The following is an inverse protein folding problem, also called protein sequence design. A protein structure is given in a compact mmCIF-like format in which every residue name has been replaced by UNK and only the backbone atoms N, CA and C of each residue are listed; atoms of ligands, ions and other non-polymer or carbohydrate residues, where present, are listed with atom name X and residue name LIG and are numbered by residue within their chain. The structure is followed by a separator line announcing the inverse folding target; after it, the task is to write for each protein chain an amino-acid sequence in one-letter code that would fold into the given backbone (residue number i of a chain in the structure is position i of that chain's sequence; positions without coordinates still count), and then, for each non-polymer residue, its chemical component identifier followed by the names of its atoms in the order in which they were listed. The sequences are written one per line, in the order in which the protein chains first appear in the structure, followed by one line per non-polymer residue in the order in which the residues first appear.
data_IF_075432309388
#
_entry.id   IF_075432309388
#
_cell.length_a   1.000
_cell.length_b   1.000
_cell.length_c   1.000
_cell.angle_alpha   90.00
_cell.angle_beta   90.00
_cell.angle_gamma   90.00
#
_symmetry.space_group_name_H-M   'P 1'
#
loop_
_entity.id
_entity.type
_entity.pdbx_description
1 polymer ?
#
# COMPACT_ATOMS: atom_id res chain seq x y z
N UNK A 1 19.25 -14.54 0.73
CA UNK A 1 19.73 -14.14 1.60
C UNK A 1 18.80 -13.07 2.18
N UNK A 2 19.01 -13.38 3.92
CA UNK A 2 18.59 -12.30 4.89
C UNK A 2 19.77 -11.95 6.02
N UNK A 3 19.56 -10.93 6.40
CA UNK A 3 20.69 -10.86 7.48
C UNK A 3 20.09 -9.87 8.52
N UNK A 4 19.78 -10.74 9.72
CA UNK A 4 18.95 -9.69 10.77
C UNK A 4 19.88 -8.02 11.11
N UNK A 5 19.01 -7.49 11.29
CA UNK A 5 19.38 -6.00 11.36
C UNK A 5 20.43 -5.26 10.58
N UNK A 6 19.79 -5.72 9.13
CA UNK A 6 20.41 -5.03 7.98
C UNK A 6 19.91 -3.95 7.92
N UNK A 7 20.65 -3.08 7.27
CA UNK A 7 20.33 -1.54 6.94
C UNK A 7 20.48 -1.81 5.29
N UNK A 8 20.05 -0.33 4.68
CA UNK A 8 19.98 -0.48 3.37
C UNK A 8 21.13 -0.31 2.29
N UNK A 9 21.94 0.01 3.46
CA UNK A 9 23.75 0.53 3.20
C UNK A 9 24.07 -0.76 2.86
N UNK A 10 23.76 -2.33 3.54
CA UNK A 10 24.28 -3.10 3.13
C UNK A 10 24.19 -4.17 2.42
N UNK A 11 22.78 -3.68 1.22
CA UNK A 11 22.17 -4.47 0.58
C UNK A 11 22.78 -4.47 -0.48
N UNK A 12 23.40 -3.80 -1.13
CA UNK A 12 24.63 -4.06 -2.53
C UNK A 12 25.38 -4.98 -1.56
N UNK A 13 26.37 -5.31 -0.95
CA UNK A 13 26.79 -6.56 -0.75
C UNK A 13 26.40 -7.68 -0.36
N UNK A 14 25.02 -8.07 -0.25
CA UNK A 14 24.00 -9.32 -0.04
C UNK A 14 23.68 -9.20 -1.29
N UNK A 15 23.62 -8.20 -2.59
CA UNK A 15 23.19 -8.33 -3.46
C UNK A 15 24.11 -9.19 -4.51
N UNK A 16 25.51 -8.73 -4.06
CA UNK A 16 26.84 -9.20 -4.86
C UNK A 16 26.97 -10.37 -4.35
N UNK A 17 26.41 -11.23 -3.09
CA UNK A 17 26.84 -12.56 -2.95
C UNK A 17 25.36 -12.64 -3.46
N UNK A 18 24.73 -12.68 -3.65
CA UNK A 18 22.99 -13.46 -4.25
C UNK A 18 23.57 -13.57 -5.86
N UNK A 19 24.13 -12.69 -6.39
CA UNK A 19 24.43 -12.57 -7.86
C UNK A 19 25.85 -14.15 -8.02
N UNK A 20 26.70 -14.34 -6.52
CA UNK A 20 27.86 -15.00 -6.62
C UNK A 20 27.35 -16.74 -6.51
N UNK A 21 26.43 -16.66 -5.65
CA UNK A 21 25.57 -17.97 -5.15
C UNK A 21 24.75 -18.17 -6.21
N UNK A 22 24.10 -17.66 -7.22
CA UNK A 22 23.29 -18.23 -8.29
C UNK A 22 24.46 -18.58 -9.52
N UNK A 23 25.35 -17.70 -9.49
CA UNK A 23 26.64 -18.31 -10.52
C UNK A 23 27.21 -19.87 -9.91
N UNK A 24 27.17 -19.73 -8.98
CA UNK A 24 28.07 -21.18 -8.39
C UNK A 24 27.34 -22.11 -7.91
N UNK A 25 25.67 -22.02 -8.12
CA UNK A 25 24.87 -23.06 -8.15
C UNK A 25 24.54 -23.88 -9.18
N UNK A 26 25.09 -25.35 -9.16
CA UNK A 26 24.92 -26.01 -10.55
C UNK A 26 23.22 -26.11 -10.74
N UNK A 27 22.06 -26.15 -9.91
CA UNK A 27 21.22 -26.15 -10.36
C UNK A 27 20.41 -25.08 -10.79
N UNK A 28 20.86 -23.71 -10.90
CA UNK A 28 20.20 -22.25 -12.07
C UNK A 28 20.94 -22.37 -12.97
N UNK A 29 20.39 -22.49 -13.93
CA UNK A 29 20.87 -21.98 -15.10
C UNK A 29 20.66 -20.49 -15.49
N UNK A 30 21.98 -20.33 -14.64
CA UNK A 30 22.00 -19.00 -15.08
C UNK A 30 21.61 -17.72 -15.47
N UNK A 31 21.72 -18.11 -16.92
CA UNK A 31 21.52 -17.40 -17.96
C UNK A 31 19.94 -17.52 -18.79
N UNK A 32 19.49 -18.77 -18.13
CA UNK A 32 18.21 -19.42 -19.34
C UNK A 32 17.22 -19.40 -17.96
N UNK A 33 16.93 -18.96 -16.81
CA UNK A 33 15.94 -19.67 -15.89
C UNK A 33 15.58 -17.89 -15.45
N UNK A 34 14.03 -18.20 -15.39
CA UNK A 34 13.35 -17.10 -14.91
C UNK A 34 14.31 -17.13 -13.26
N UNK A 35 14.16 -16.03 -13.19
CA UNK A 35 14.61 -15.55 -11.22
C UNK A 35 13.65 -13.83 -11.13
N UNK A 36 13.21 -14.54 -9.72
CA UNK A 36 12.51 -13.65 -9.30
C UNK A 36 13.35 -13.37 -7.69
N UNK A 37 12.99 -12.01 -7.46
CA UNK A 37 14.64 -11.42 -6.42
C UNK A 37 13.17 -10.40 -5.49
N UNK A 38 13.35 -10.42 -4.36
CA UNK A 38 12.28 -9.41 -3.57
C UNK A 38 13.51 -9.01 -2.78
N UNK A 39 13.52 -7.60 -3.14
CA UNK A 39 14.01 -6.36 -1.78
C UNK A 39 13.25 -6.12 -0.70
N UNK A 40 13.15 -6.26 0.43
CA UNK A 40 12.88 -5.79 1.54
C UNK A 40 13.46 -5.17 2.49
N UNK A 41 13.86 -4.03 2.83
CA UNK A 41 14.74 -3.60 3.50
C UNK A 41 14.27 -2.16 4.17
N UNK A 42 14.87 -1.41 5.06
CA UNK A 42 14.55 -0.12 5.43
C UNK A 42 13.93 0.44 6.68
N UNK A 43 13.34 -0.74 7.30
CA UNK A 43 12.72 -1.00 8.82
C UNK A 43 13.74 -0.80 9.66
N UNK A 44 15.13 -1.48 9.89
CA UNK A 44 16.01 -1.04 10.56
C UNK A 44 16.40 0.74 10.27
N UNK A 45 16.75 0.86 8.92
CA UNK A 45 17.19 2.47 8.96
C UNK A 45 16.16 3.51 9.55
N UNK A 46 15.41 3.24 9.62
CA UNK A 46 14.35 3.87 10.38
C UNK A 46 14.29 3.78 11.55
N UNK A 47 14.42 2.71 12.64
CA UNK A 47 14.15 2.51 13.87
C UNK A 47 15.70 2.94 14.18
N UNK A 48 16.71 3.33 13.69
CA UNK A 48 17.99 3.73 14.44
C UNK A 48 18.42 5.65 13.59
N UNK A 49 17.20 6.12 12.56
CA UNK A 49 17.47 7.26 12.19
C UNK A 49 17.93 8.41 13.15
N UNK A 50 17.09 8.32 14.41
CA UNK A 50 17.39 9.33 15.34
C UNK A 50 18.84 9.43 15.87
N UNK A 51 19.76 8.15 15.34
CA UNK A 51 21.13 8.02 16.04
C UNK A 51 22.55 8.25 15.10
N UNK A 52 22.10 8.45 13.16
CA UNK A 52 22.66 8.90 12.71
C UNK A 52 22.04 9.37 11.49
N UNK A 53 21.25 10.68 11.49
CA UNK A 53 20.34 11.43 10.33
C UNK A 53 21.12 11.39 9.02
N UNK A 54 22.37 11.82 9.28
CA UNK A 54 23.11 12.30 8.29
C UNK A 54 23.36 11.15 7.29
N UNK A 55 23.46 9.72 7.87
CA UNK A 55 23.66 8.65 7.13
C UNK A 55 22.50 7.63 6.65
N UNK A 56 21.69 8.02 7.59
CA UNK A 56 20.29 7.57 7.42
C UNK A 56 19.09 8.37 6.57
N UNK A 57 19.54 9.34 5.66
CA UNK A 57 18.55 10.35 5.15
C UNK A 57 17.82 9.14 3.91
N UNK A 58 16.48 9.66 3.45
CA UNK A 58 15.76 9.23 2.45
C UNK A 58 16.71 9.08 0.82
N UNK A 59 17.51 10.16 0.88
CA UNK A 59 18.42 10.24 -0.50
C UNK A 59 19.39 8.90 -0.25
N UNK A 60 20.01 8.71 0.76
CA UNK A 60 20.97 7.75 0.39
C UNK A 60 20.31 6.47 0.98
N UNK A 61 19.47 6.03 1.67
CA UNK A 61 18.55 4.88 1.13
C UNK A 61 18.36 4.77 -0.43
N UNK A 62 17.41 5.81 -0.72
CA UNK A 62 17.37 5.71 -2.14
C UNK A 62 18.25 5.21 -3.28
N UNK A 63 20.01 5.75 -2.61
CA UNK A 63 21.10 5.65 -3.54
C UNK A 63 21.39 4.34 -3.07
N UNK A 64 21.55 3.49 -2.03
CA UNK A 64 21.30 2.16 -1.94
C UNK A 64 20.95 1.18 -2.68
N UNK A 65 19.99 1.60 -2.59
CA UNK A 65 18.71 0.69 -3.78
C UNK A 65 19.13 0.61 -4.77
N UNK A 66 19.21 1.79 -5.80
CA UNK A 66 19.95 2.35 -6.83
C UNK A 66 21.12 1.33 -7.32
N UNK A 67 22.12 1.42 -6.25
CA UNK A 67 23.44 0.69 -6.55
C UNK A 67 23.01 -0.96 -6.52
N UNK A 68 21.95 -1.45 -5.92
CA UNK A 68 21.69 -2.74 -5.95
C UNK A 68 20.62 -3.20 -7.27
N UNK A 69 19.86 -2.45 -7.35
CA UNK A 69 19.36 -1.94 -8.35
C UNK A 69 19.95 -2.78 -10.05
N UNK A 70 21.08 -1.44 -9.61
CA UNK A 70 21.55 -1.57 -10.89
C UNK A 70 22.99 -2.94 -11.24
N UNK A 71 23.41 -3.09 -9.95
CA UNK A 71 24.19 -4.63 -9.97
C UNK A 71 23.20 -5.94 -10.65
N UNK A 72 21.92 -6.10 -10.63
CA UNK A 72 21.20 -6.85 -10.88
C UNK A 72 21.04 -6.54 -12.14
N UNK A 73 20.79 -4.99 -12.34
CA UNK A 73 20.33 -5.08 -14.05
C UNK A 73 21.37 -5.24 -15.30
N UNK A 74 22.22 -4.86 -14.44
CA UNK A 74 24.11 -5.47 -14.75
C UNK A 74 24.79 -6.74 -15.56
N UNK A 75 24.49 -7.56 -14.20
CA UNK A 75 24.89 -8.58 -14.00
C UNK A 75 24.10 -10.04 -14.22
N UNK A 76 22.63 -9.87 -14.19
CA UNK A 76 21.74 -11.09 -13.93
C UNK A 76 20.76 -10.88 -15.03
N UNK A 77 20.39 -11.92 -15.54
CA UNK A 77 19.53 -12.10 -17.25
C UNK A 77 18.60 -12.45 -16.21
N UNK A 78 17.49 -12.32 -17.03
CA UNK A 78 15.80 -13.02 -17.05
C UNK A 78 15.87 -12.71 -15.15
N UNK A 79 15.31 -11.76 -15.19
CA UNK A 79 15.14 -11.48 -13.62
C UNK A 79 14.46 -10.49 -13.78
N UNK A 80 13.07 -10.16 -12.85
CA UNK A 80 11.81 -9.90 -12.03
C UNK A 80 12.30 -9.23 -10.48
N UNK A 81 12.41 -7.79 -10.24
CA UNK A 81 12.73 -7.64 -8.90
C UNK A 81 11.53 -7.25 -8.53
N UNK A 82 11.34 -7.73 -7.21
CA UNK A 82 10.07 -7.33 -6.49
C UNK A 82 10.82 -5.62 -5.31
N UNK A 83 10.38 -4.99 -5.36
CA UNK A 83 10.89 -4.04 -4.47
C UNK A 83 9.75 -3.87 -3.25
N UNK A 84 9.57 -4.35 -2.18
CA UNK A 84 8.53 -4.36 -1.22
C UNK A 84 8.65 -3.04 -0.59
N UNK A 85 7.96 -2.22 -0.24
CA UNK A 85 7.99 -0.87 0.30
C UNK A 85 8.57 -0.84 1.44
N UNK A 86 8.58 -0.40 2.34
CA UNK A 86 8.94 0.40 3.59
C UNK A 86 7.61 0.61 4.44
N UNK A 87 7.23 -0.67 5.45
CA UNK A 87 6.20 -0.58 5.70
C UNK A 87 5.95 0.77 6.57
N UNK A 88 5.18 0.96 6.44
CA UNK A 88 4.46 2.88 7.90
C UNK A 88 4.66 2.20 9.37
N UNK A 89 5.56 2.92 10.09
CA UNK A 89 5.98 2.33 11.33
C UNK A 89 4.99 2.78 12.34
N UNK A 90 4.18 4.00 12.15
CA UNK A 90 3.47 4.52 13.44
C UNK A 90 2.17 3.44 14.05
N UNK A 91 1.61 2.81 13.49
CA UNK A 91 0.79 2.04 13.48
C UNK A 91 1.09 0.97 14.47
N UNK A 92 2.12 0.01 14.62
CA UNK A 92 2.95 -0.77 14.85
C UNK A 92 3.31 -0.49 16.25
N UNK A 93 3.01 1.11 16.88
CA UNK A 93 3.02 2.11 18.28
C UNK A 93 1.95 1.20 19.32
N UNK A 94 0.91 0.65 18.67
CA UNK A 94 -0.06 0.23 19.41
C UNK A 94 -0.12 -1.12 19.86
N UNK A 95 0.76 -2.12 19.54
CA UNK A 95 1.53 -3.14 19.69
C UNK A 95 1.67 -3.09 21.43
N UNK A 96 2.15 -1.82 21.67
CA UNK A 96 3.26 -2.30 22.91
C UNK A 96 2.29 -1.58 24.08
N UNK A 97 1.08 -0.74 23.64
CA UNK A 97 0.47 0.29 24.89
C UNK A 97 -0.16 -0.53 26.03
N UNK A 98 -0.22 -2.12 25.96
CA UNK A 98 -0.65 -3.16 26.78
C UNK A 98 0.22 -4.02 27.25
N UNK A 99 1.61 -4.08 26.72
CA UNK A 99 2.20 -4.88 27.24
C UNK A 99 3.74 -4.36 27.84
N UNK A 100 3.92 -4.62 29.18
CA UNK A 100 5.64 -4.38 29.74
C UNK A 100 6.52 -4.75 29.08
N UNK A 101 6.65 -5.85 29.06
CA UNK A 101 7.51 -6.57 28.33
C UNK A 101 7.63 -6.45 27.01
N UNK A 102 6.92 -6.43 26.22
CA UNK A 102 6.90 -5.96 24.87
C UNK A 102 6.93 -4.62 24.51
N UNK A 103 6.71 -3.43 25.79
CA UNK A 103 7.21 -2.15 25.31
C UNK A 103 8.89 -2.02 25.49
N UNK A 104 9.59 -2.62 26.48
CA UNK A 104 10.93 -2.73 26.92
C UNK A 104 11.06 -3.31 25.67
N UNK A 105 10.83 -4.23 25.10
CA UNK A 105 11.97 -4.95 24.14
C UNK A 105 11.80 -4.70 22.63
N UNK A 106 10.97 -3.58 22.27
CA UNK A 106 10.25 -2.95 21.12
C UNK A 106 11.49 -1.26 21.26
N UNK A 107 11.16 -0.85 22.59
CA UNK A 107 11.86 0.45 23.00
C UNK A 107 13.59 0.10 22.52
N UNK A 108 14.40 -1.34 23.08
CA UNK A 108 15.24 -0.68 22.99
C UNK A 108 15.49 -1.45 21.59
N UNK A 109 14.55 -2.74 20.70
CA UNK A 109 15.31 -3.17 19.44
C UNK A 109 15.25 -1.99 18.67
N UNK A 110 14.03 -0.69 18.65
CA UNK A 110 13.91 0.32 17.90
C UNK A 110 13.43 1.43 18.55
N UNK A 111 14.48 2.27 19.30
CA UNK A 111 14.64 3.34 20.07
C UNK A 111 13.53 4.45 19.68
N UNK A 112 13.90 4.50 17.65
CA UNK A 112 13.83 6.26 17.25
C UNK A 112 12.31 6.14 17.24
N UNK A 113 11.69 4.91 17.13
CA UNK A 113 10.10 4.96 16.57
C UNK A 113 9.17 4.91 17.58
N UNK A 114 10.05 3.69 18.78
CA UNK A 114 9.14 3.65 20.47
C UNK A 114 9.25 4.36 21.82
N UNK A 115 10.64 5.42 21.94
CA UNK A 115 10.72 6.40 22.61
C UNK A 115 10.06 7.84 22.63
N UNK A 116 9.84 8.43 21.35
CA UNK A 116 9.24 9.47 21.70
C UNK A 116 7.43 9.16 21.78
N UNK A 117 7.12 10.79 22.35
CA UNK A 117 5.87 10.51 23.04
C UNK A 117 4.74 10.57 21.95
N UNK A 118 3.48 10.44 22.12
CA UNK A 118 2.89 10.57 20.94
C UNK A 118 2.25 12.02 20.37
N UNK A 119 2.68 12.24 19.51
CA UNK A 119 2.24 13.54 18.91
C UNK A 119 3.48 14.47 19.12
N UNK A 120 4.89 13.95 19.94
CA UNK A 120 5.97 14.83 19.59
C UNK A 120 6.10 14.91 18.04
N UNK A 121 6.95 16.43 18.59
CA UNK A 121 7.96 16.75 16.72
C UNK A 121 8.72 15.71 16.58
N UNK A 122 9.71 14.62 17.70
CA UNK A 122 10.47 13.49 16.82
C UNK A 122 9.51 12.42 16.00
N UNK A 123 8.49 12.23 16.92
CA UNK A 123 7.55 11.38 16.18
C UNK A 123 7.27 11.76 14.63
N UNK A 124 6.60 12.77 14.83
CA UNK A 124 6.02 13.47 13.64
C UNK A 124 7.21 13.85 12.29
N UNK A 125 8.48 14.38 12.56
CA UNK A 125 9.69 13.87 11.89
C UNK A 125 9.76 12.31 11.24
N UNK A 126 9.85 11.67 11.83
CA UNK A 126 9.96 9.68 12.03
C UNK A 126 8.71 9.41 10.96
N UNK A 127 7.35 10.10 11.14
CA UNK A 127 6.40 9.55 10.24
C UNK A 127 7.02 10.51 8.62
N UNK A 128 7.34 11.36 8.72
CA UNK A 128 7.86 12.08 7.51
C UNK A 128 8.75 11.20 6.32
N UNK A 129 10.00 10.99 7.23
CA UNK A 129 10.91 10.24 7.14
C UNK A 129 11.01 9.06 6.25
N UNK A 130 9.79 7.97 7.11
CA UNK A 130 9.14 6.69 6.64
C UNK A 130 8.38 7.18 5.42
N UNK A 131 7.58 8.13 5.31
CA UNK A 131 7.10 8.76 3.56
C UNK A 131 8.00 8.98 3.06
N UNK A 132 9.18 9.77 3.34
CA UNK A 132 9.83 10.13 2.51
C UNK A 132 10.84 8.61 1.61
N UNK A 133 10.81 7.46 2.63
CA UNK A 133 11.49 6.44 1.73
C UNK A 133 10.64 5.39 1.00
N UNK A 134 9.53 5.83 1.31
CA UNK A 134 8.45 5.55 0.10
C UNK A 134 8.16 6.10 -1.16
N UNK A 135 8.55 7.46 -1.15
CA UNK A 135 8.53 8.32 -1.78
C UNK A 135 9.57 7.85 -3.30
N UNK A 136 10.74 8.39 -2.30
CA UNK A 136 12.06 7.89 -2.80
C UNK A 136 12.41 6.70 -3.81
N UNK A 137 11.69 5.72 -3.50
CA UNK A 137 11.60 4.59 -3.91
C UNK A 137 10.61 4.28 -4.99
N UNK A 138 9.55 4.91 -4.80
CA UNK A 138 8.72 5.03 -6.09
C UNK A 138 9.29 6.00 -6.97
N UNK A 139 10.19 7.17 -6.91
CA UNK A 139 10.78 7.78 -7.75
C UNK A 139 11.88 6.80 -8.55
N UNK A 140 12.38 6.87 -7.81
CA UNK A 140 13.81 5.19 -8.22
C UNK A 140 13.42 4.78 -9.50
N UNK A 141 12.18 3.64 -9.19
CA UNK A 141 11.91 2.39 -9.70
C UNK A 141 11.22 3.36 -11.34
N UNK A 142 10.08 4.50 -10.67
CA UNK A 142 9.11 4.32 -11.81
C UNK A 142 9.75 5.70 -12.96
N UNK A 143 11.36 5.74 -12.61
CA UNK A 143 12.45 6.63 -13.58
C UNK A 143 12.40 6.01 -14.77
N UNK A 144 12.17 5.13 -15.17
CA UNK A 144 12.46 4.28 -16.24
C UNK A 144 14.33 3.80 -16.86
N UNK A 145 15.12 3.91 -15.97
CA UNK A 145 16.31 3.66 -15.72
C UNK A 145 16.39 2.11 -16.06
N UNK A 146 15.55 1.54 -15.64
CA UNK A 146 15.65 -0.24 -16.15
C UNK A 146 14.89 -0.63 -17.18
N UNK A 147 14.00 0.26 -18.05
CA UNK A 147 13.23 -0.32 -18.78
C UNK A 147 14.16 -0.59 -20.48
N UNK A 148 15.42 -0.61 -20.16
CA UNK A 148 16.40 -0.84 -21.62
C UNK A 148 16.66 -2.27 -21.71
N UNK A 149 16.08 -3.36 -20.98
CA UNK A 149 15.92 -4.30 -21.45
C UNK A 149 14.61 -5.38 -21.47
N UNK A 150 14.52 -6.32 -22.18
CA UNK A 150 13.31 -7.11 -22.14
C UNK A 150 13.12 -8.64 -21.14
N UNK A 151 14.51 -8.53 -20.83
CA UNK A 151 14.24 -9.97 -19.73
C UNK A 151 14.54 -9.15 -18.23
N UNK A 152 14.67 -8.22 -17.65
CA UNK A 152 14.89 -7.79 -16.65
C UNK A 152 13.42 -6.69 -16.25
N UNK A 153 12.88 -6.38 -15.45
CA UNK A 153 12.18 -5.71 -14.82
C UNK A 153 12.38 -5.21 -13.24
N UNK A 154 11.82 -4.07 -12.40
CA UNK A 154 12.02 -3.58 -11.52
C UNK A 154 10.30 -3.14 -10.89
N UNK A 155 9.39 -3.97 -9.78
CA UNK A 155 8.29 -3.19 -9.58
C UNK A 155 7.94 -3.13 -8.05
N UNK A 156 7.82 -1.80 -7.85
CA UNK A 156 7.01 -1.90 -6.38
C UNK A 156 5.89 -2.92 -5.78
N UNK A 157 5.87 -3.23 -4.46
CA UNK A 157 4.80 -3.84 -4.34
C UNK A 157 4.81 -3.07 -2.82
N UNK A 158 3.65 -2.32 -2.84
CA UNK A 158 3.01 -1.10 -1.98
C UNK A 158 2.27 -1.65 -1.13
N UNK A 159 2.10 -2.88 -0.77
CA UNK A 159 0.53 -3.54 0.42
C UNK A 159 1.27 -3.23 1.64
N UNK A 160 2.60 -2.74 1.70
CA UNK A 160 2.81 -1.81 3.63
C UNK A 160 2.73 -0.61 3.66
N UNK A 161 2.17 -0.21 2.49
CA UNK A 161 2.49 1.43 2.42
C UNK A 161 1.43 2.18 3.63
N UNK A 162 0.45 1.82 3.74
CA UNK A 162 -0.37 2.13 4.66
C UNK A 162 -1.01 0.69 5.70
N UNK A 163 0.20 0.76 6.60
CA UNK A 163 -0.10 -0.38 7.88
C UNK A 163 -1.41 -0.49 8.58
N UNK A 164 -1.64 -1.59 8.78
CA UNK A 164 -2.70 -1.94 10.31
C UNK A 164 -2.23 -2.75 10.81
N UNK A 165 -2.35 -2.64 12.10
CA UNK A 165 -2.10 -3.84 13.14
C UNK A 165 -3.77 -4.46 13.04
N UNK A 166 -3.44 -5.72 13.03
CA UNK A 166 -4.59 -6.45 13.72
C UNK A 166 -5.31 -6.42 14.75
N UNK A 167 -6.30 -6.11 15.07
CA UNK A 167 -7.49 -6.31 16.63
C UNK A 167 -7.97 -7.02 16.65
N UNK A 168 -7.47 -7.77 18.06
CA UNK A 168 -8.66 -8.77 19.08
C UNK A 168 -10.07 -7.64 19.23
N UNK A 169 -11.26 -9.08 18.97
CA UNK A 169 -12.83 -7.82 19.48
C UNK A 169 -12.74 -6.97 20.43
N UNK A 170 -11.90 -6.72 21.45
CA UNK A 170 -11.93 -6.01 22.25
C UNK A 170 -10.98 -4.78 22.16
N UNK A 171 -10.54 -4.72 20.85
CA UNK A 171 -9.62 -3.54 20.73
C UNK A 171 -8.39 -3.25 20.86
N UNK A 172 -7.68 -4.68 21.54
CA UNK A 172 -6.15 -5.01 21.29
C UNK A 172 -5.60 -5.65 20.44
N UNK A 173 -4.19 -5.33 20.38
CA UNK A 173 -3.21 -6.12 19.39
C UNK A 173 -3.68 -7.10 19.28
N UNK A 174 -3.99 -8.05 18.05
CA UNK A 174 -3.82 -9.72 17.98
C UNK A 174 -2.41 -9.53 18.19
N UNK A 175 -1.59 -10.22 18.97
CA UNK A 175 0.07 -10.27 19.18
C UNK A 175 0.37 -11.67 18.64
N UNK A 176 -0.52 -12.75 18.56
CA UNK A 176 -0.28 -13.86 17.65
C UNK A 176 0.24 -13.45 15.94
N UNK A 177 0.11 -12.13 15.59
CA UNK A 177 0.97 -11.59 14.47
C UNK A 177 2.31 -11.65 14.83
N UNK A 178 2.96 -11.68 16.28
CA UNK A 178 4.20 -11.02 16.46
C UNK A 178 4.54 -12.52 17.50
N UNK A 179 6.31 -12.30 17.07
CA UNK A 179 7.40 -13.05 17.50
C UNK A 179 7.21 -13.01 19.74
N UNK A 180 7.73 -13.69 19.93
CA UNK A 180 8.12 -13.67 21.66
C UNK A 180 8.76 -12.53 21.79
N UNK A 181 9.69 -11.07 21.18
CA UNK A 181 9.68 -9.84 20.98
C UNK A 181 8.89 -8.89 21.15
N UNK A 182 7.39 -9.43 20.88
CA UNK A 182 6.44 -8.60 19.85
C UNK A 182 6.89 -7.57 18.86
N UNK A 183 7.81 -7.80 18.53
CA UNK A 183 8.48 -6.41 17.06
C UNK A 183 8.72 -7.47 15.92
N UNK A 184 9.50 -8.19 15.89
CA UNK A 184 9.50 -9.41 14.40
C UNK A 184 8.12 -9.96 14.73
N UNK A 185 7.43 -10.30 13.06
CA UNK A 185 6.64 -11.05 13.00
C UNK A 185 6.73 -12.19 13.32
N UNK A 186 5.41 -13.19 13.25
CA UNK A 186 5.27 -14.67 13.58
C UNK A 186 5.06 -14.97 12.02
N UNK A 187 5.30 -16.36 12.05
CA UNK A 187 5.31 -17.25 10.78
C UNK A 187 3.75 -16.93 10.38
N UNK A 188 2.80 -16.68 11.01
CA UNK A 188 1.42 -16.78 10.65
C UNK A 188 1.48 -15.22 9.97
N UNK A 189 2.20 -13.81 10.70
CA UNK A 189 2.10 -12.74 10.17
C UNK A 189 3.25 -13.13 8.34
N UNK A 190 3.75 -13.81 8.68
CA UNK A 190 4.90 -14.76 7.02
C UNK A 190 4.19 -14.59 5.85
N UNK A 191 2.97 -15.87 6.63
CA UNK A 191 2.33 -16.47 5.41
C UNK A 191 1.07 -15.34 4.65
N UNK A 192 0.84 -14.09 5.66
CA UNK A 192 -0.39 -13.51 5.25
C UNK A 192 0.55 -12.57 4.56
N UNK A 193 1.69 -11.82 4.71
CA UNK A 193 2.59 -11.06 4.02
C UNK A 193 3.09 -11.65 2.16
N UNK A 194 3.37 -12.93 2.09
CA UNK A 194 3.68 -13.84 1.48
C UNK A 194 2.10 -13.87 0.13
N UNK A 195 0.98 -14.34 1.19
CA UNK A 195 0.30 -13.80 -0.18
C UNK A 195 -0.45 -12.18 -0.30
N UNK A 196 0.16 -11.39 0.35
CA UNK A 196 -0.36 -9.66 -0.19
C UNK A 196 0.93 -9.39 -1.28
N UNK A 197 2.04 -10.28 -1.17
CA UNK A 197 3.13 -10.14 -2.08
C UNK A 197 2.56 -10.76 -3.23
N UNK A 198 2.24 -12.07 -3.30
CA UNK A 198 1.51 -12.81 -4.06
C UNK A 198 0.13 -12.02 -5.18
N UNK A 199 -0.38 -11.86 -4.47
CA UNK A 199 -1.64 -10.82 -4.74
C UNK A 199 -1.32 -9.31 -5.29
N UNK A 200 -0.20 -8.68 -4.97
CA UNK A 200 0.65 -7.60 -5.62
C UNK A 200 0.82 -8.03 -6.82
N UNK A 201 1.37 -9.07 -6.78
CA UNK A 201 2.30 -9.23 -8.33
C UNK A 201 1.22 -9.17 -9.22
N UNK A 202 -0.03 -9.95 -8.75
CA UNK A 202 -1.60 -10.11 -9.89
C UNK A 202 -2.17 -8.56 -10.14
N UNK A 203 -1.67 -7.75 -9.75
CA UNK A 203 -2.21 -6.82 -9.55
C UNK A 203 -1.32 -5.73 -10.73
N UNK A 204 -2.43 -4.99 -11.92
CA UNK A 204 -1.56 -3.92 -12.47
C UNK A 204 -0.77 -2.84 -12.11
N UNK A 205 0.37 -2.53 -12.22
CA UNK A 205 1.34 -1.27 -11.79
C UNK A 205 0.79 -0.08 -12.19
N UNK A 206 0.23 0.86 -11.08
CA UNK A 206 -0.65 2.01 -10.62
C UNK A 206 -1.79 1.42 -10.15
N UNK A 207 -2.04 0.24 -10.08
CA UNK A 207 -3.05 -0.48 -9.44
C UNK A 207 -3.50 -1.80 -8.53
N UNK A 208 -1.99 -1.23 -8.02
CA UNK A 208 -1.70 -2.52 -6.32
C UNK A 208 -2.46 -1.88 -5.74
N UNK A 209 -2.72 -3.27 -4.50
CA UNK A 209 -2.81 -2.70 -3.25
C UNK A 209 -2.17 -2.07 -2.48
N UNK A 210 -2.28 -1.34 -1.29
CA UNK A 210 -1.35 -0.22 -0.74
C UNK A 210 -1.15 -0.81 0.65
N UNK A 211 -1.98 -1.99 0.95
CA UNK A 211 -2.08 -2.53 2.53
C UNK A 211 -1.88 -3.94 2.77
N UNK A 212 -1.76 -4.34 3.41
CA UNK A 212 -1.94 -6.28 3.74
C UNK A 212 -3.42 -6.28 4.87
N UNK A 213 -4.10 -7.11 4.30
CA UNK A 213 -5.17 -7.83 5.12
C UNK A 213 -4.50 -9.12 6.15
N UNK A 214 -4.71 -8.92 7.21
CA UNK A 214 -3.66 -9.86 7.75
C UNK A 214 -4.72 -10.90 8.69
N UNK A 215 -6.14 -11.07 8.24
CA UNK A 215 -7.27 -11.93 8.61
C UNK A 215 -6.75 -13.20 7.67
N UNK A 216 -6.91 -14.28 8.72
CA UNK A 216 -6.28 -15.93 8.72
C UNK A 216 -7.87 -16.57 7.05
N UNK A 217 -7.35 -15.90 6.18
CA UNK A 217 -8.88 -16.14 5.44
C UNK A 217 -7.74 -16.41 4.19
N UNK A 218 -8.05 -18.03 3.35
CA UNK A 218 -7.22 -18.53 2.21
C UNK A 218 -8.24 -18.15 1.32
N UNK A 219 -9.01 -17.76 0.84
CA UNK A 219 -9.80 -17.38 -0.01
C UNK A 219 -9.98 -16.32 -0.62
N UNK A 220 -8.71 -15.52 -0.04
CA UNK A 220 -8.34 -13.98 -0.77
C UNK A 220 -7.09 -13.94 -1.11
N UNK A 221 -6.51 -15.47 -1.47
CA UNK A 221 -5.32 -15.72 -2.40
C UNK A 221 -5.61 -15.53 -4.28
N UNK A 222 -5.10 -14.98 -4.70
CA UNK A 222 -5.35 -14.85 -5.86
C UNK A 222 -5.14 -15.67 -6.89
N UNK A 223 -5.73 -16.06 -8.31
CA UNK A 223 -5.55 -16.77 -9.19
C UNK A 223 -5.37 -15.81 -10.15
N UNK A 224 -4.16 -16.34 -10.73
CA UNK A 224 -4.41 -15.26 -12.18
C UNK A 224 -5.75 -16.27 -13.09
N UNK A 225 -5.99 -15.10 -14.21
CA UNK A 225 -7.18 -15.21 -14.84
C UNK A 225 -6.79 -15.74 -16.35
N UNK A 226 -7.90 -16.19 -17.25
CA UNK A 226 -7.21 -16.73 -18.49
C UNK A 226 -6.97 -15.45 -19.48
N UNK A 227 -7.53 -14.51 -19.21
CA UNK A 227 -7.51 -13.38 -19.86
C UNK A 227 -6.06 -12.41 -19.79
N UNK A 228 -5.61 -12.15 -18.38
CA UNK A 228 -4.69 -12.06 -17.51
C UNK A 228 -3.69 -13.07 -16.86
N UNK A 229 -2.90 -14.14 -17.47
CA UNK A 229 -2.24 -15.04 -17.34
C UNK A 229 -0.50 -14.45 -16.40
N UNK A 230 -0.75 -13.27 -16.72
CA UNK A 230 0.64 -13.17 -16.26
C UNK A 230 1.50 -12.41 -15.25
N UNK A 231 2.24 -12.34 -14.63
CA UNK A 231 2.91 -11.49 -13.41
C UNK A 231 2.36 -9.84 -13.83
N UNK A 232 1.86 -9.12 -13.45
CA UNK A 232 2.00 -7.61 -13.86
C UNK A 232 3.66 -6.84 -13.49
N UNK A 233 3.78 -6.15 -14.40
CA UNK A 233 5.18 -5.44 -14.86
C UNK A 233 4.60 -4.00 -15.05
N UNK A 234 5.72 -3.09 -15.20
CA UNK A 234 5.40 -1.53 -15.99
C UNK A 234 4.94 -2.03 -17.76
N UNK A 235 4.95 -3.10 -18.37
CA UNK A 235 5.20 -3.15 -19.55
C UNK A 235 3.80 -3.78 -20.05
N UNK A 236 3.08 -4.30 -19.59
CA UNK A 236 1.45 -5.23 -19.13
C UNK A 236 0.47 -4.59 -18.70
N UNK A 237 0.64 -3.59 -17.79
CA UNK A 237 -0.32 -2.76 -16.94
C UNK A 237 -1.08 -1.76 -17.50
N UNK A 238 -0.67 -1.24 -18.70
CA UNK A 238 -1.22 -0.90 -19.51
C UNK A 238 -2.80 -1.01 -19.84
N UNK A 239 -3.66 -0.41 -20.04
CA UNK A 239 -4.70 -0.83 -20.88
C UNK A 239 -4.69 -0.58 -22.45
N UNK A 240 -4.40 -2.07 -22.76
CA UNK A 240 -5.01 -2.02 -24.24
C UNK A 240 -5.49 -0.76 -25.01
N UNK A 241 -5.33 -0.30 -25.59
CA UNK A 241 -6.70 -0.14 -26.29
C UNK A 241 -7.72 -0.64 -27.28
N UNK A 242 -8.68 -0.20 -26.83
CA UNK A 242 -10.32 -1.12 -27.33
C UNK A 242 -10.13 -1.66 -28.88
N UNK A 243 -9.40 -3.01 -29.11
CA UNK A 243 -9.27 -3.40 -31.03
C UNK A 243 -10.51 -2.91 -31.14
N UNK A 244 -10.71 -2.11 -31.92
CA UNK A 244 -12.10 -1.81 -32.33
C UNK A 244 -12.04 -3.13 -33.44
N UNK A 245 -13.28 -3.63 -33.42
CA UNK A 245 -13.11 -5.20 -34.23
C UNK A 245 -13.27 -4.49 -35.86
N UNK A 246 -12.55 -4.57 -36.44
CA UNK A 246 -12.54 -4.31 -38.32
C UNK A 246 -13.35 -5.41 -38.39
N UNK A 247 -15.07 -5.16 -38.55
CA UNK A 247 -15.40 -6.79 -39.39
C UNK A 247 -15.26 -6.34 -40.59
N UNK A 248 -15.22 -7.54 -41.21
CA UNK A 248 -15.85 -7.29 -42.58
C UNK A 248 -16.54 -7.47 -43.39
N UNK A 249 -16.56 -6.44 -44.75
CA UNK A 249 -18.02 -5.92 -44.92
C UNK A 249 -18.68 -7.25 -45.60
N UNK A 250 -19.67 -8.11 -45.60
CA UNK A 250 -20.65 -8.94 -46.16
C UNK A 250 -21.51 -8.62 -46.89
N UNK A 251 -21.54 -8.99 -48.39
CA UNK A 251 -22.15 -9.07 -49.50
C UNK A 251 -23.78 -9.47 -48.96
N UNK A 252 -24.65 -8.98 -50.04
CA UNK A 252 -26.03 -8.85 -49.47
C UNK A 252 -27.04 -10.06 -49.69
N UNK A 253 -27.63 -11.01 -49.28
CA UNK A 253 -28.28 -11.73 -49.06
C UNK A 253 -29.32 -12.86 -47.89
N UNK A 254 -29.99 -12.00 -47.10
CA UNK A 254 -30.93 -12.80 -46.68
C UNK A 254 -31.39 -11.97 -45.10
N UNK A 255 -33.03 -12.04 -45.09
CA UNK A 255 -33.70 -11.15 -44.93
C UNK A 255 -33.70 -10.95 -42.93
N UNK A 256 -33.72 -10.56 -41.87
CA UNK A 256 -33.67 -10.36 -41.01
C UNK A 256 -35.06 -10.75 -40.02
N UNK A 257 -34.31 -11.47 -38.73
CA UNK A 257 -35.13 -11.34 -37.43
C UNK A 257 -34.51 -10.04 -36.70
N UNK A 258 -35.54 -9.86 -35.71
CA UNK A 258 -35.25 -8.37 -35.30
C UNK A 258 -34.44 -8.23 -34.17
N UNK A 259 -32.98 -8.02 -34.36
CA UNK A 259 -31.89 -7.99 -33.71
C UNK A 259 -32.44 -6.59 -32.20
N UNK A 260 -32.41 -6.71 -30.98
CA UNK A 260 -32.80 -5.37 -30.21
C UNK A 260 -32.09 -4.39 -30.29
N UNK A 261 -32.11 -3.77 -31.08
CA UNK A 261 -30.91 -2.25 -31.23
C UNK A 261 -31.35 -1.77 -29.20
N UNK A 262 -30.25 -1.86 -28.54
CA UNK A 262 -29.88 -1.47 -27.28
C UNK A 262 -29.56 0.54 -27.74
N UNK A 263 -30.46 1.08 -28.25
CA UNK A 263 -30.98 2.67 -28.13
C UNK A 263 -29.85 3.65 -26.90
N UNK A 264 -28.66 3.10 -26.97
CA UNK A 264 -28.04 3.86 -25.60
C UNK A 264 -28.01 5.67 -25.46
N UNK A 265 -28.84 6.37 -26.24
CA UNK A 265 -28.82 7.60 -25.96
C UNK A 265 -29.92 7.83 -24.42
N UNK A 266 -29.63 8.46 -23.14
CA UNK A 266 -30.28 8.68 -22.07
C UNK A 266 -30.90 9.35 -22.71
N UNK A 267 -32.79 9.92 -22.55
CA UNK A 267 -32.95 11.05 -22.79
C UNK A 267 -32.77 12.05 -22.13
N UNK A 268 -32.28 13.23 -22.61
CA UNK A 268 -31.65 14.84 -22.01
C UNK A 268 -32.66 15.11 -20.87
N UNK A 269 -33.95 14.45 -20.58
CA UNK A 269 -34.67 14.67 -19.41
C UNK A 269 -34.32 14.50 -18.11
N UNK A 270 -33.65 12.70 -18.39
CA UNK A 270 -33.21 11.78 -17.44
C UNK A 270 -32.28 12.65 -16.25
N UNK A 271 -31.09 13.45 -16.59
CA UNK A 271 -30.18 14.15 -15.81
C UNK A 271 -30.83 15.43 -15.36
N UNK A 272 -31.81 15.97 -16.38
CA UNK A 272 -32.87 17.23 -15.63
C UNK A 272 -33.69 16.77 -14.34
N UNK A 273 -34.39 15.93 -14.61
CA UNK A 273 -35.07 15.42 -13.43
C UNK A 273 -34.44 15.26 -11.94
N UNK A 274 -33.67 14.15 -12.03
CA UNK A 274 -32.47 14.22 -11.38
C UNK A 274 -31.85 15.42 -10.59
N UNK A 275 -31.42 16.29 -11.06
CA UNK A 275 -30.85 17.62 -10.80
C UNK A 275 -31.82 18.77 -9.84
N UNK A 276 -33.07 18.44 -10.54
CA UNK A 276 -34.71 19.49 -9.86
C UNK A 276 -34.60 18.39 -8.44
N UNK A 277 -34.61 16.92 -8.34
CA UNK A 277 -34.88 16.32 -7.84
C UNK A 277 -34.07 16.51 -6.53
N UNK A 278 -33.30 16.09 -6.49
CA UNK A 278 -31.61 16.38 -5.63
C UNK A 278 -31.80 17.51 -5.26
N UNK A 279 -32.25 18.86 -6.35
CA UNK A 279 -32.21 20.19 -5.46
C UNK A 279 -33.40 20.65 -4.43
N UNK A 280 -34.55 19.91 -4.61
CA UNK A 280 -35.85 19.70 -3.63
C UNK A 280 -35.04 18.99 -2.35
N UNK A 281 -34.56 17.90 -2.62
CA UNK A 281 -34.34 17.49 -1.17
C UNK A 281 -33.32 18.10 -0.83
N UNK A 282 -32.40 19.03 -1.20
CA UNK A 282 -31.72 19.59 -0.25
C UNK A 282 -31.84 20.82 -0.17
N UNK A 283 -33.29 21.69 -0.23
CA UNK A 283 -33.73 22.43 0.55
C UNK A 283 -34.63 22.27 1.53
N UNK A 284 -35.62 20.97 1.11
CA UNK A 284 -35.71 20.25 2.33
C UNK A 284 -35.40 19.71 3.39
N UNK A 285 -33.84 18.98 3.49
CA UNK A 285 -32.81 19.25 4.44
C UNK A 285 -32.51 20.25 5.10
N UNK A 286 -31.68 21.23 4.12
CA UNK A 286 -31.64 23.12 5.01
C UNK A 286 -32.53 23.68 5.81
N UNK A 287 -33.88 23.10 4.96
CA UNK A 287 -34.40 23.89 5.72
C UNK A 287 -35.14 23.56 7.28
N UNK A 288 -35.29 21.93 7.29
CA UNK A 288 -35.60 21.07 8.27
C UNK A 288 -34.12 21.25 9.52
N UNK A 289 -33.16 21.60 9.09
CA UNK A 289 -31.67 21.78 9.93
C UNK A 289 -32.07 23.76 10.36
N UNK A 290 -32.41 24.09 9.52
CA UNK A 290 -32.55 25.28 9.40
C UNK A 290 -33.86 25.77 10.97
N UNK A 291 -34.70 24.96 10.26
CA UNK A 291 -35.78 24.94 11.51
C UNK A 291 -35.74 23.94 13.38
N UNK A 292 -35.02 22.96 13.19
CA UNK A 292 -33.93 22.43 14.07
C UNK A 292 -33.78 23.52 14.97
N UNK A 293 -32.51 24.22 14.45
CA UNK A 293 -31.55 24.98 14.79
C UNK A 293 -32.76 26.33 15.95
N UNK A 294 -33.69 26.95 14.76
CA UNK A 294 -34.29 27.75 15.55
C UNK A 294 -35.01 27.60 16.63
N UNK A 295 -35.97 26.09 16.38
CA UNK A 295 -36.39 25.62 17.97
C UNK A 295 -35.64 25.24 18.64
N UNK A 296 -34.46 25.18 18.61
CA UNK A 296 -33.33 24.93 19.96
C UNK A 296 -32.80 26.26 20.67
N UNK A 297 -32.34 27.33 19.61
CA UNK A 297 -32.64 28.48 19.85
C UNK A 297 -33.57 29.46 20.80
N UNK A 298 -34.52 28.56 20.40
CA UNK A 298 -36.04 29.52 21.02
C UNK A 298 -36.10 28.74 22.51
N UNK A 299 -36.01 27.31 22.77
CA UNK A 299 -36.00 26.54 23.55
C UNK A 299 -34.65 27.12 24.56
N UNK A 300 -33.75 27.10 24.39
CA UNK A 300 -32.63 27.27 25.46
C UNK A 300 -32.90 28.96 25.91
N UNK A 301 -33.54 30.16 24.91
CA UNK A 301 -33.67 30.97 25.49
C UNK A 301 -34.65 31.15 26.19
N UNK A 302 -36.06 30.40 26.60
CA UNK A 302 -36.89 30.22 27.22
C UNK A 302 -36.34 29.76 28.23
N UNK A 303 -35.61 28.51 28.60
CA UNK A 303 -34.80 27.66 29.50
C UNK A 303 -34.15 29.36 30.37
N UNK A 304 -33.49 29.48 29.95
CA UNK A 304 -32.65 31.02 30.29
C UNK A 304 -33.80 31.68 31.27
N UNK A 305 -35.12 32.22 30.52
CA UNK A 305 -35.53 33.14 30.73
C UNK A 305 -36.52 32.80 31.88
N UNK A 306 -36.04 31.21 32.74
CA UNK A 306 -36.82 31.07 33.74
C UNK A 306 -36.26 30.57 34.94
N UNK A 307 -34.58 30.59 34.63
CA UNK A 307 -33.50 30.69 35.10
C UNK A 307 -33.26 31.85 35.94
N UNK A 308 -33.24 32.54 34.63
CA UNK A 308 -33.56 34.27 35.44
C UNK A 308 -34.84 34.76 36.57
N UNK A 309 -35.70 34.30 36.47
CA UNK A 309 -36.56 34.26 37.19
C UNK A 309 -36.97 33.53 38.91
N UNK A 310 -35.68 32.56 38.71
CA UNK A 310 -35.69 31.56 40.30
C UNK A 310 -34.75 32.17 41.10
N UNK A 311 -33.71 33.63 40.34
CA UNK A 311 -33.04 33.85 41.40
C UNK A 311 -33.08 35.33 41.59
N UNK A 312 -34.41 35.78 41.77
CA UNK A 312 -34.58 36.94 42.53
C UNK A 312 -34.93 37.17 44.30
N UNK A 313 -34.43 37.25 44.76
CA UNK A 313 -34.29 37.76 46.18
C UNK A 313 -35.52 36.62 47.10
#
# INVERSE_FOLDING_TARGET
MAVPGAKAFEIPAQVQALIKAMKDDEKVHFEQDWKLVTLFVGARDLCDYCMDQNNLTPKNYSENLMLSLDMLYKEVPRVMVNVVEVLEMDPLRRVTKDALVCTLIQRNACPCFFNPEENSPELAELNRINQEYQMETERLVSGGRYDGREDFTVVIQPYFRNAFVPFIGDGKPDLSFFSVDCFHVSERAHAEMAIALWNNMLEPVGRKQVYNNFTYDRTKINCPFEDQPFIFTKVNSLLSPPVTPTSPVPNPGTTPSPVAQCDSSMPVWVPVVLGITGLLFGWGVTWLFMSCRERRSKRKMVEGLIEMKGTGF
#
